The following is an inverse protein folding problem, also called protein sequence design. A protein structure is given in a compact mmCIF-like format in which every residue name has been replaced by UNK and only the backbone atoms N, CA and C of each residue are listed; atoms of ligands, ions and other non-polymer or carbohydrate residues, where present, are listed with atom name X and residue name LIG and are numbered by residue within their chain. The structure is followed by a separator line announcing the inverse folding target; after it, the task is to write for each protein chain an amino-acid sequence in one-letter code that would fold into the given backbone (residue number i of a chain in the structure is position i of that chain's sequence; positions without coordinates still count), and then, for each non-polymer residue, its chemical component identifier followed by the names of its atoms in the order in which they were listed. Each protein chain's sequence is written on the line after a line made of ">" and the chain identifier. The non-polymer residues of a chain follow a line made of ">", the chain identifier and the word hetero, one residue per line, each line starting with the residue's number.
data_IF_553590016561
#
_entry.id   IF_553590016561
#
_cell.length_a   1.000
_cell.length_b   1.000
_cell.length_c   1.000
_cell.angle_alpha   90.00
_cell.angle_beta   90.00
_cell.angle_gamma   90.00
#
_symmetry.space_group_name_H-M   'P 1'
#
loop_
_entity.id
_entity.type
_entity.pdbx_description
1 polymer ?
#
# COMPACT_ATOMS: atom_id res chain seq x y z
N UNK A 1 11.50 9.74 1.39
CA UNK A 1 9.90 9.65 0.22
C UNK A 1 10.52 8.77 -1.19
N UNK A 2 9.20 8.70 -1.70
CA UNK A 2 9.82 7.61 -2.88
C UNK A 2 10.17 8.22 -4.45
N UNK A 3 11.00 7.89 -4.77
CA UNK A 3 11.17 8.92 -6.47
C UNK A 3 11.31 7.77 -7.49
N UNK A 4 10.86 6.42 -7.49
CA UNK A 4 10.64 5.73 -8.53
C UNK A 4 9.25 4.70 -8.34
N UNK A 5 8.42 5.26 -8.93
CA UNK A 5 6.91 4.52 -8.90
C UNK A 5 6.93 3.16 -10.11
N UNK A 6 6.17 2.11 -9.41
CA UNK A 6 5.66 1.27 -10.45
C UNK A 6 4.37 1.29 -10.42
N UNK A 7 3.37 1.74 -11.51
CA UNK A 7 2.28 1.69 -11.39
C UNK A 7 1.82 0.35 -12.41
N UNK A 8 1.36 -0.76 -11.43
CA UNK A 8 0.49 -1.65 -12.68
C UNK A 8 -0.47 -2.35 -12.33
N UNK A 9 -1.35 -1.54 -13.25
CA UNK A 9 -2.86 -1.06 -13.20
C UNK A 9 -3.42 -1.60 -14.51
N UNK A 10 -4.49 -2.07 -14.46
CA UNK A 10 -5.18 -2.84 -15.33
C UNK A 10 -6.24 -2.11 -16.16
N UNK A 11 -6.08 -0.45 -15.81
CA UNK A 11 -6.68 0.71 -16.24
C UNK A 11 -8.12 0.34 -15.98
N UNK A 12 -8.72 -0.17 -14.68
CA UNK A 12 -9.58 0.42 -14.11
C UNK A 12 -9.48 0.19 -12.27
N UNK A 13 -10.14 1.33 -12.08
CA UNK A 13 -10.20 1.89 -10.58
C UNK A 13 -10.14 3.24 -10.63
N UNK A 14 -9.54 3.74 -9.72
CA UNK A 14 -8.92 4.82 -8.79
C UNK A 14 -7.74 4.91 -8.80
N UNK A 15 -6.28 4.36 -9.46
CA UNK A 15 -4.98 4.02 -9.51
C UNK A 15 -4.69 6.01 -9.47
N UNK A 16 -4.41 5.97 -11.24
CA UNK A 16 -4.42 6.62 -11.91
C UNK A 16 -4.66 8.48 -11.04
N UNK A 17 -5.88 8.40 -10.49
CA UNK A 17 -6.38 9.33 -9.71
C UNK A 17 -5.90 9.74 -7.91
N UNK A 18 -5.30 8.48 -7.80
CA UNK A 18 -4.68 8.22 -6.05
C UNK A 18 -3.11 8.88 -6.56
N UNK A 19 -2.26 8.42 -7.64
CA UNK A 19 -1.15 8.81 -7.85
C UNK A 19 -1.14 10.77 -8.58
N UNK A 20 -2.01 10.80 -9.13
CA UNK A 20 -2.26 12.04 -9.29
C UNK A 20 -2.19 13.37 -8.55
N UNK A 21 -3.33 13.17 -7.17
CA UNK A 21 -3.17 13.51 -5.90
C UNK A 21 -1.53 13.61 -5.07
N UNK A 22 -1.01 12.06 -5.07
CA UNK A 22 0.20 11.80 -4.42
C UNK A 22 1.63 12.81 -4.79
N UNK A 23 1.04 12.87 -6.49
CA UNK A 23 1.97 13.59 -6.94
C UNK A 23 1.73 15.69 -6.54
N UNK A 24 0.80 16.19 -6.30
CA UNK A 24 1.12 17.13 -5.78
C UNK A 24 1.77 17.83 -4.52
N UNK A 25 1.82 16.39 -3.74
CA UNK A 25 2.86 16.42 -2.76
C UNK A 25 4.19 16.63 -2.84
N UNK A 26 5.02 17.79 -2.54
CA UNK A 26 6.19 17.85 -3.13
C UNK A 26 7.57 16.71 -3.16
N UNK A 27 7.52 16.02 -2.41
CA UNK A 27 8.16 14.63 -1.98
C UNK A 27 7.82 13.60 -2.81
N UNK A 28 6.82 13.62 -3.31
CA UNK A 28 6.40 12.83 -4.95
C UNK A 28 6.69 13.28 -6.40
N UNK A 29 6.67 14.92 -6.29
CA UNK A 29 6.85 15.78 -8.25
C UNK A 29 8.24 15.91 -8.70
N UNK A 30 9.13 14.88 -8.06
CA UNK A 30 10.16 14.31 -8.68
C UNK A 30 10.16 12.97 -9.18
N UNK A 31 9.47 11.99 -9.06
CA UNK A 31 9.38 10.90 -8.63
C UNK A 31 8.95 10.06 -9.98
N UNK A 32 10.08 9.50 -10.05
CA UNK A 32 10.01 8.35 -11.83
C UNK A 32 8.47 7.69 -11.84
N UNK A 33 7.55 7.90 -13.06
CA UNK A 33 6.44 6.95 -13.36
C UNK A 33 6.78 6.12 -13.91
N UNK A 34 6.61 4.94 -13.85
CA UNK A 34 6.68 3.64 -14.62
C UNK A 34 5.41 3.22 -15.07
N UNK A 35 5.16 2.92 -15.90
CA UNK A 35 3.70 2.42 -16.10
C UNK A 35 3.64 0.90 -16.94
N UNK A 36 3.11 0.23 -15.98
CA UNK A 36 3.66 -1.28 -16.70
C UNK A 36 2.07 -2.19 -16.56
N UNK A 37 1.91 -2.68 -18.16
CA UNK A 37 0.60 -3.56 -18.46
C UNK A 37 1.34 -4.76 -19.11
N UNK A 38 0.47 -6.00 -18.69
CA UNK A 38 1.33 -7.67 -18.77
C UNK A 38 -0.02 -8.23 -19.46
N UNK A 39 0.49 -8.50 -20.74
CA UNK A 39 -0.29 -9.31 -21.62
C UNK A 39 -0.01 -10.38 -21.83
N UNK A 40 -1.15 -11.26 -21.05
CA UNK A 40 -1.57 -12.55 -20.56
C UNK A 40 -0.62 -13.29 -21.56
N UNK A 41 -0.03 -14.74 -21.94
CA UNK A 41 0.42 -15.53 -22.50
C UNK A 41 -0.32 -16.53 -23.11
N UNK A 42 -1.28 -16.23 -22.66
CA UNK A 42 -2.48 -17.20 -23.95
C UNK A 42 -3.02 -16.71 -24.83
N UNK A 43 -2.90 -14.82 -24.89
CA UNK A 43 -3.24 -14.20 -26.20
C UNK A 43 -2.52 -14.19 -27.09
N UNK A 44 -1.62 -15.50 -27.59
CA UNK A 44 -0.85 -14.96 -28.79
C UNK A 44 -1.30 -15.35 -30.24
N UNK A 45 -2.68 -15.50 -30.26
CA UNK A 45 -2.90 -15.35 -31.49
C UNK A 45 -3.86 -14.03 -32.00
N UNK A 46 -2.89 -13.08 -32.61
CA UNK A 46 -2.77 -11.62 -33.15
C UNK A 46 -2.01 -10.35 -32.51
N UNK A 47 -0.76 -11.04 -32.18
CA UNK A 47 -0.13 -10.52 -31.36
C UNK A 47 0.22 -8.78 -31.70
N UNK A 48 0.19 -8.20 -32.87
CA UNK A 48 -0.12 -6.75 -33.00
C UNK A 48 -0.75 -6.20 -32.46
N UNK A 49 -2.12 -6.52 -32.64
CA UNK A 49 -3.19 -6.05 -31.82
C UNK A 49 -3.48 -5.77 -30.84
N UNK A 50 -3.19 -7.04 -29.77
CA UNK A 50 -2.78 -6.96 -28.72
C UNK A 50 -1.36 -5.90 -27.92
N UNK A 51 -0.48 -6.00 -28.78
CA UNK A 51 0.43 -4.74 -28.36
C UNK A 51 -0.02 -3.57 -28.66
N UNK A 52 -0.64 -3.19 -30.08
CA UNK A 52 -1.12 -1.93 -29.99
C UNK A 52 -2.21 -1.29 -29.09
N UNK A 53 -3.40 -2.59 -28.69
CA UNK A 53 -4.11 -2.07 -27.37
C UNK A 53 -3.43 -2.10 -26.31
N UNK A 54 -2.10 -2.65 -26.02
CA UNK A 54 -2.20 -2.39 -24.96
C UNK A 54 -0.95 -1.04 -24.48
N UNK A 55 -0.14 -0.71 -25.64
CA UNK A 55 0.66 0.99 -26.00
C UNK A 55 -0.63 2.02 -25.86
N UNK A 56 -2.43 1.94 -26.32
CA UNK A 56 -3.24 2.74 -26.23
C UNK A 56 -3.68 2.80 -24.83
N UNK A 57 -3.86 1.11 -24.24
CA UNK A 57 -3.84 1.57 -22.81
C UNK A 57 -3.17 2.27 -22.17
N UNK A 58 -1.90 1.81 -21.91
CA UNK A 58 -0.47 2.85 -21.20
C UNK A 58 -0.78 4.17 -21.51
N UNK A 59 -0.82 4.70 -22.44
CA UNK A 59 -1.49 5.90 -23.74
C UNK A 59 -2.72 6.95 -22.65
N UNK A 60 -3.37 6.09 -22.37
CA UNK A 60 -4.76 6.49 -21.57
C UNK A 60 -4.58 6.74 -20.25
N UNK A 61 -3.56 5.94 -19.99
CA UNK A 61 -3.16 5.89 -18.57
C UNK A 61 -2.22 6.87 -18.25
N UNK A 62 -1.46 7.26 -18.97
CA UNK A 62 -0.61 8.71 -18.80
C UNK A 62 -1.57 9.98 -19.33
N UNK A 63 -2.45 10.07 -19.93
CA UNK A 63 -3.75 10.79 -19.99
C UNK A 63 -4.40 11.47 -18.72
N UNK A 64 -4.99 10.09 -17.95
CA UNK A 64 -5.62 9.80 -16.88
C UNK A 64 -4.68 10.94 -15.82
N UNK A 65 -3.14 10.17 -15.80
CA UNK A 65 -2.58 10.84 -14.95
C UNK A 65 -2.05 12.80 -15.11
N UNK A 66 -2.66 13.19 -15.65
CA UNK A 66 -2.21 14.48 -16.29
C UNK A 66 -0.88 14.36 -16.75
N UNK A 67 -0.40 13.97 -17.24
CA UNK A 67 1.07 13.45 -17.73
C UNK A 67 1.47 13.35 -19.68
N UNK A 68 2.45 13.73 -20.12
CA UNK A 68 2.83 13.67 -21.47
C UNK A 68 3.46 12.61 -21.67
N UNK A 69 3.59 11.32 -22.58
CA UNK A 69 3.86 9.98 -23.05
C UNK A 69 5.49 10.30 -22.33
N UNK A 70 5.95 11.57 -22.53
CA UNK A 70 7.93 11.64 -22.34
C UNK A 70 7.78 12.03 -21.07
N UNK A 71 6.90 11.81 -19.98
CA UNK A 71 6.68 11.89 -18.82
C UNK A 71 7.22 10.61 -18.32
N UNK A 72 6.75 9.35 -18.51
CA UNK A 72 6.15 8.30 -18.25
C UNK A 72 7.28 7.58 -18.92
N UNK A 73 7.59 6.47 -18.29
CA UNK A 73 8.04 5.04 -18.52
C UNK A 73 7.04 4.16 -19.21
N UNK A 74 6.69 3.89 -20.23
CA UNK A 74 5.77 3.03 -20.62
C UNK A 74 6.20 1.21 -21.13
N UNK A 75 6.26 0.91 -20.12
CA UNK A 75 6.27 -0.46 -20.10
C UNK A 75 5.67 -1.68 -20.35
N UNK A 76 5.65 -2.84 -21.33
CA UNK A 76 4.80 -3.65 -21.80
C UNK A 76 5.70 -4.82 -21.80
N UNK A 77 5.09 -5.85 -20.98
CA UNK A 77 5.55 -7.22 -20.87
C UNK A 77 4.45 -8.21 -21.27
N UNK A 78 4.94 -9.56 -21.73
CA UNK A 78 3.47 -10.87 -21.66
C UNK A 78 4.43 -11.94 -20.55
N UNK A 79 3.33 -12.26 -20.22
CA UNK A 79 3.68 -13.66 -19.22
C UNK A 79 2.38 -13.47 -18.18
N UNK A 80 2.90 -14.11 -17.14
CA UNK A 80 2.05 -13.99 -15.68
C UNK A 80 2.21 -12.63 -14.97
N UNK A 81 1.07 -11.69 -14.78
CA UNK A 81 1.10 -10.77 -14.30
C UNK A 81 1.85 -10.37 -12.77
N UNK A 82 1.02 -11.38 -11.93
CA UNK A 82 2.10 -12.01 -10.65
C UNK A 82 2.97 -11.60 -10.50
N UNK A 83 3.85 -12.85 -11.28
CA UNK A 83 5.03 -12.77 -11.48
C UNK A 83 6.19 -11.51 -12.17
N UNK A 84 5.34 -11.12 -12.89
CA UNK A 84 5.83 -10.19 -13.80
C UNK A 84 6.07 -8.57 -13.25
N UNK A 85 4.84 -8.15 -12.29
CA UNK A 85 5.23 -6.98 -11.26
C UNK A 85 6.10 -7.61 -10.28
N UNK A 86 6.40 -7.76 -9.59
CA UNK A 86 7.60 -8.09 -9.00
C UNK A 86 9.01 -8.14 -9.87
N UNK A 87 9.08 -9.10 -10.82
CA UNK A 87 10.40 -8.73 -11.44
C UNK A 87 10.53 -7.41 -12.30
N UNK A 88 9.30 -6.55 -12.91
CA UNK A 88 10.01 -5.14 -13.12
C UNK A 88 10.02 -4.08 -11.80
N UNK A 89 9.24 -4.36 -10.60
CA UNK A 89 9.52 -4.42 -9.86
C UNK A 89 11.20 -3.84 -9.44
N UNK A 90 11.54 -4.85 -9.11
CA UNK A 90 13.28 -5.17 -9.48
C UNK A 90 14.17 -4.83 -10.35
N UNK A 91 14.10 -5.15 -11.56
CA UNK A 91 14.55 -4.41 -12.61
C UNK A 91 14.81 -2.67 -12.89
N UNK A 92 13.51 -2.15 -12.19
CA UNK A 92 13.31 -1.21 -12.06
C UNK A 92 14.06 -0.76 -10.61
N UNK A 93 14.25 -1.28 -9.90
CA UNK A 93 14.54 -0.36 -8.55
C UNK A 93 13.11 0.10 -7.96
N UNK A 94 12.29 0.14 -8.23
CA UNK A 94 10.98 0.66 -8.10
C UNK A 94 11.09 0.58 -6.24
N UNK A 95 10.56 1.61 -5.54
CA UNK A 95 10.62 2.08 -4.07
C UNK A 95 9.15 1.96 -3.88
N UNK A 96 8.34 2.17 -4.55
CA UNK A 96 6.99 1.93 -4.30
C UNK A 96 6.06 1.38 -5.56
N UNK A 97 5.48 0.37 -5.09
CA UNK A 97 4.58 -0.47 -6.42
C UNK A 97 3.14 0.61 -5.82
N UNK A 98 2.31 0.89 -7.11
CA UNK A 98 0.96 1.07 -6.86
C UNK A 98 0.35 0.52 -7.93
N UNK A 99 -0.85 -0.56 -7.07
CA UNK A 99 -1.66 -1.12 -7.78
C UNK A 99 -2.72 -0.98 -7.37
N UNK A 100 -4.23 -1.13 -8.34
CA UNK A 100 -5.42 -1.47 -8.20
C UNK A 100 -5.78 -2.80 -7.61
N UNK A 101 -7.01 -3.20 -6.94
CA UNK A 101 -7.57 -3.96 -6.84
C UNK A 101 -8.94 -4.18 -6.79
N UNK A 102 -9.65 -5.62 -6.69
CA UNK A 102 -10.90 -5.18 -6.97
C UNK A 102 -11.70 -4.65 -5.31
N UNK A 103 -12.92 -4.36 -5.07
CA UNK A 103 -13.59 -4.35 -3.99
C UNK A 103 -14.34 -5.27 -3.52
N UNK A 104 -15.33 -5.18 -2.48
CA UNK A 104 -15.97 -5.70 -1.47
C UNK A 104 -17.08 -5.93 -2.25
N UNK A 105 -17.73 -5.24 -3.53
CA UNK A 105 -18.91 -5.69 -4.17
C UNK A 105 -18.75 -6.34 -5.33
N UNK A 106 -17.36 -7.25 -5.25
CA UNK A 106 -17.30 -8.36 -6.45
C UNK A 106 -16.95 -9.69 -5.64
N UNK A 107 -17.72 -10.69 -5.63
CA UNK A 107 -17.16 -12.30 -5.00
C UNK A 107 -15.87 -12.29 -4.75
N UNK A 108 -15.94 -12.31 -2.99
CA UNK A 108 -14.85 -12.38 -2.17
C UNK A 108 -14.31 -13.15 -2.41
N UNK A 109 -14.27 -14.40 -2.79
CA UNK A 109 -13.65 -15.40 -3.68
C UNK A 109 -12.81 -15.38 -4.52
N UNK A 110 -13.32 -14.31 -5.59
CA UNK A 110 -12.29 -13.74 -6.85
C UNK A 110 -11.55 -12.93 -6.36
N UNK A 111 -11.27 -12.11 -4.68
CA UNK A 111 -10.12 -11.45 -4.51
C UNK A 111 -9.12 -12.64 -3.92
N UNK A 112 -9.46 -13.61 -3.34
CA UNK A 112 -8.64 -14.58 -3.48
C UNK A 112 -7.51 -14.93 -4.09
N UNK A 113 -6.39 -15.44 -4.68
CA UNK A 113 -5.60 -15.89 -5.54
C UNK A 113 -5.44 -14.91 -6.80
N UNK A 114 -5.52 -13.50 -6.62
CA UNK A 114 -5.91 -12.01 -7.40
C UNK A 114 -4.23 -11.44 -7.49
N UNK A 115 -4.09 -11.20 -8.49
CA UNK A 115 -2.74 -10.10 -8.95
C UNK A 115 -1.94 -9.19 -7.96
N UNK A 116 -3.03 -8.34 -7.35
CA UNK A 116 -2.43 -7.71 -6.54
C UNK A 116 -2.54 -8.56 -4.89
N UNK A 117 -3.07 -9.19 -4.91
CA UNK A 117 -3.00 -10.03 -3.35
C UNK A 117 -1.64 -10.44 -3.37
N UNK A 118 -1.38 -11.33 -4.51
CA UNK A 118 0.23 -12.24 -4.45
C UNK A 118 1.13 -10.90 -4.62
N UNK A 119 1.16 -9.97 -5.28
CA UNK A 119 1.91 -8.63 -5.04
C UNK A 119 1.88 -8.56 -3.60
N UNK A 120 1.02 -8.15 -3.02
CA UNK A 120 0.76 -7.68 -1.78
C UNK A 120 1.88 -8.29 -0.73
N UNK A 121 1.63 -9.50 -0.57
CA UNK A 121 2.04 -10.64 0.05
C UNK A 121 3.47 -10.93 -0.28
N UNK A 122 4.04 -10.51 -1.21
CA UNK A 122 5.39 -11.17 -1.92
C UNK A 122 6.36 -10.47 -2.33
N UNK A 123 5.70 -9.19 -2.28
CA UNK A 123 6.60 -7.75 -2.85
C UNK A 123 7.41 -7.58 -1.75
N UNK A 124 8.97 -7.08 -2.03
CA UNK A 124 9.93 -6.75 -0.88
C UNK A 124 9.90 -4.91 -1.06
N UNK A 125 9.27 -4.42 -1.89
CA UNK A 125 8.97 -2.71 -1.94
C UNK A 125 7.85 -2.88 -1.43
N UNK A 126 7.76 -1.16 -0.61
CA UNK A 126 6.56 -0.63 -0.08
C UNK A 126 5.51 -0.93 -1.25
N UNK A 127 3.97 -1.09 -0.80
CA UNK A 127 3.36 -1.30 -1.70
C UNK A 127 1.40 -0.32 -1.33
N UNK A 128 0.87 0.67 -2.47
CA UNK A 128 0.30 1.35 -1.94
C UNK A 128 -1.08 0.76 -3.01
N UNK A 129 -2.12 0.25 -2.30
CA UNK A 129 -3.19 -0.66 -2.52
C UNK A 129 -4.42 0.66 -2.41
N UNK A 130 -5.00 0.81 -4.04
CA UNK A 130 -6.32 1.26 -3.87
C UNK A 130 -7.14 0.47 -4.76
N UNK A 131 -8.50 0.43 -3.81
CA UNK A 131 -9.18 -0.76 -4.41
C UNK A 131 -10.62 0.31 -5.64
N UNK A 132 -11.21 -0.62 -5.97
CA UNK A 132 -11.99 0.17 -7.23
C UNK A 132 -13.13 0.75 -6.21
N UNK A 133 -13.81 0.01 -5.42
CA UNK A 133 -15.25 0.13 -4.60
C UNK A 133 -14.44 1.38 -3.71
N UNK A 134 -13.32 2.05 -3.64
CA UNK A 134 -13.42 2.97 -2.67
C UNK A 134 -13.18 4.57 -3.40
N UNK A 135 -13.90 5.44 -2.59
CA UNK A 135 -14.10 6.83 -3.34
C UNK A 135 -13.08 7.75 -3.11
N UNK A 136 -11.83 7.78 -3.71
CA UNK A 136 -10.08 8.58 -3.67
C UNK A 136 -10.37 9.93 -3.27
N UNK A 137 -10.35 10.09 -2.50
CA UNK A 137 -10.38 11.85 -1.87
C UNK A 137 -9.50 11.96 -1.18
N UNK A 138 -9.03 13.76 -1.46
CA UNK A 138 -7.77 14.87 -1.33
C UNK A 138 -6.94 13.72 0.21
N UNK A 139 -6.08 13.43 0.05
CA UNK A 139 -5.49 12.81 1.25
C UNK A 139 -5.08 14.23 2.23
N UNK A 140 -5.83 13.93 3.18
CA UNK A 140 -5.37 15.03 4.93
C UNK A 140 -5.33 14.40 5.92
N UNK A 141 -6.16 13.00 5.72
CA UNK A 141 -6.17 12.28 7.48
C UNK A 141 -5.31 10.84 7.47
N UNK A 142 -4.39 11.18 7.87
CA UNK A 142 -3.54 9.33 7.60
C UNK A 142 -3.70 8.62 8.94
N UNK A 143 -3.79 7.80 8.86
CA UNK A 143 -3.80 6.72 10.62
C UNK A 143 -2.40 5.87 9.69
N UNK A 144 -1.59 5.84 10.80
CA UNK A 144 -0.20 4.58 10.71
C UNK A 144 -0.95 3.68 12.04
N UNK A 145 -0.51 2.32 11.37
CA UNK A 145 -0.48 1.29 12.77
C UNK A 145 1.03 1.63 13.60
N UNK A 146 0.90 1.27 14.80
CA UNK A 146 2.04 1.44 15.66
C UNK A 146 1.99 0.32 16.18
N UNK A 147 3.07 -0.94 15.93
CA UNK A 147 3.18 -2.40 16.60
C UNK A 147 4.44 -1.98 17.60
N UNK A 148 5.30 -1.37 17.65
CA UNK A 148 6.45 -1.03 18.35
C UNK A 148 8.09 -2.14 17.55
N UNK A 149 7.40 -1.84 16.28
CA UNK A 149 8.63 -2.93 15.57
C UNK A 149 9.80 -2.02 14.95
N UNK A 150 10.67 -2.29 14.22
CA UNK A 150 11.83 -1.10 13.34
C UNK A 150 10.22 -1.42 11.94
N UNK A 151 9.99 -1.93 11.64
CA UNK A 151 9.09 -1.83 10.46
C UNK A 151 7.72 -0.59 10.62
N UNK A 152 7.25 -1.20 11.88
CA UNK A 152 6.44 0.16 12.31
C UNK A 152 7.16 1.32 12.40
N UNK A 153 8.18 1.68 12.69
CA UNK A 153 8.88 3.01 12.82
C UNK A 153 8.92 3.76 11.38
N UNK A 154 9.56 2.60 10.28
CA UNK A 154 9.53 2.98 9.34
C UNK A 154 8.29 3.45 8.71
N UNK A 155 6.96 2.63 8.88
CA UNK A 155 5.82 2.99 8.35
C UNK A 155 5.52 4.13 9.03
N UNK A 156 6.05 4.78 10.08
CA UNK A 156 5.78 6.21 10.90
C UNK A 156 6.54 7.19 10.52
N UNK A 157 7.65 6.96 10.24
CA UNK A 157 8.57 7.92 9.45
C UNK A 157 7.78 8.24 8.55
N UNK A 158 7.59 7.42 7.27
CA UNK A 158 6.78 7.71 5.96
C UNK A 158 5.38 8.25 6.14
N UNK A 159 4.71 7.92 6.86
CA UNK A 159 3.38 8.62 7.39
C UNK A 159 3.72 10.30 8.09
N UNK A 160 5.18 10.64 8.62
CA UNK A 160 5.03 11.70 8.85
C UNK A 160 5.89 12.70 7.95
N UNK A 161 6.41 11.91 6.92
CA UNK A 161 6.75 12.48 5.89
C UNK A 161 6.11 13.37 5.00
N UNK A 162 4.83 11.90 4.36
CA UNK A 162 3.70 12.47 3.79
C UNK A 162 2.86 13.68 4.27
N UNK A 163 2.63 13.37 5.62
CA UNK A 163 1.63 14.72 6.31
C UNK A 163 2.56 15.88 6.36
N UNK A 164 3.90 15.48 6.72
CA UNK A 164 3.73 17.23 6.67
C UNK A 164 4.04 17.90 5.63
N UNK A 165 4.07 17.74 4.46
CA UNK A 165 3.60 18.10 3.10
C UNK A 165 2.46 18.25 2.51
N UNK A 166 1.48 18.11 3.62
CA UNK A 166 0.12 18.01 3.36
C UNK A 166 -0.29 19.57 4.37
N UNK A 167 -1.05 20.65 3.35
CA UNK A 167 -1.37 21.63 4.49
C UNK A 167 -2.59 21.10 5.46
N UNK A 168 -2.43 21.50 6.52
CA UNK A 168 -3.72 20.71 7.24
C UNK A 168 -3.98 19.34 8.08
N UNK A 169 -2.77 18.32 7.36
CA UNK A 169 -2.80 17.32 7.21
C UNK A 169 -2.65 16.40 8.86
N UNK A 170 -3.46 15.87 8.96
CA UNK A 170 -3.62 15.11 10.35
C UNK A 170 -2.86 13.71 10.42
N UNK A 171 -2.57 13.06 11.07
CA UNK A 171 -1.60 12.51 11.26
C UNK A 171 -2.55 11.56 12.86
N UNK A 172 -2.92 10.40 12.72
CA UNK A 172 -3.35 9.08 14.30
C UNK A 172 -2.19 8.46 13.98
N UNK A 173 -1.61 8.02 14.95
CA UNK A 173 -1.27 6.39 15.14
C UNK A 173 -2.10 5.46 16.18
N UNK A 174 -2.74 4.52 15.61
CA UNK A 174 -3.04 3.65 16.07
C UNK A 174 -2.48 2.18 16.79
N UNK A 175 -3.01 1.84 17.76
CA UNK A 175 -2.19 0.83 18.33
C UNK A 175 -3.57 -0.44 18.90
N UNK A 176 -3.33 -1.44 18.39
CA UNK A 176 -4.37 -2.20 18.60
C UNK A 176 -3.98 -3.37 19.60
N UNK A 177 -4.53 -3.75 20.78
CA UNK A 177 -4.33 -4.66 21.65
C UNK A 177 -5.14 -5.48 22.19
N UNK A 178 -5.58 -7.03 22.38
CA UNK A 178 -6.25 -8.12 22.90
C UNK A 178 -6.14 -7.75 23.89
N UNK A 179 -5.57 -7.49 24.79
CA UNK A 179 -6.09 -7.19 26.35
C UNK A 179 -5.19 -5.86 26.92
N UNK A 180 -5.29 -4.53 27.36
CA UNK A 180 -4.21 -3.98 28.11
C UNK A 180 -4.48 -4.10 29.47
N UNK A 181 -3.25 -4.61 29.95
CA UNK A 181 -3.42 -4.98 31.78
C UNK A 181 -2.77 -3.58 32.32
N UNK A 182 -3.99 -2.77 32.48
CA UNK A 182 -3.85 -1.62 33.30
C UNK A 182 -2.81 -1.51 34.47
N UNK A 183 -1.44 -1.46 34.90
CA UNK A 183 -1.21 -1.77 36.12
C UNK A 183 -1.54 -1.25 36.70
N UNK A 184 -1.40 -1.56 38.18
CA UNK A 184 -2.07 -1.55 39.66
C UNK A 184 -1.66 0.12 40.43
N UNK A 185 -0.60 0.72 39.28
CA UNK A 185 0.06 1.85 40.20
C UNK A 185 0.40 2.42 39.74
N UNK A 186 -0.32 3.35 38.61
CA UNK A 186 -0.35 4.47 37.47
C UNK A 186 0.78 4.72 36.50
N UNK A 187 1.41 4.00 36.93
CA UNK A 187 2.28 3.82 35.65
C UNK A 187 1.62 3.29 33.75
N UNK A 188 2.03 4.00 33.38
CA UNK A 188 1.76 3.40 31.55
C UNK A 188 1.53 2.25 31.30
N UNK A 189 0.67 1.88 30.23
CA UNK A 189 0.65 0.71 30.12
C UNK A 189 1.79 0.10 29.07
N UNK A 190 1.67 -0.91 28.63
CA UNK A 190 2.66 -0.97 27.16
C UNK A 190 2.03 -0.29 25.96
N UNK A 191 0.59 -0.12 25.85
CA UNK A 191 0.33 0.55 25.14
C UNK A 191 0.35 1.91 24.49
N UNK A 192 0.39 2.54 25.94
CA UNK A 192 1.10 3.70 26.30
C UNK A 192 1.82 4.53 25.91
N UNK A 193 2.95 3.28 26.49
CA UNK A 193 4.47 3.74 25.93
C UNK A 193 4.79 3.60 25.23
N UNK A 194 4.05 2.41 24.08
CA UNK A 194 4.57 2.37 22.55
C UNK A 194 3.99 3.69 21.66
N UNK A 195 2.52 3.98 22.32
CA UNK A 195 2.08 5.20 21.43
C UNK A 195 2.77 6.46 22.02
N UNK A 196 3.34 6.58 23.36
CA UNK A 196 3.67 7.89 23.80
C UNK A 196 5.18 7.85 22.76
N UNK A 197 6.01 6.74 22.71
CA UNK A 197 7.52 6.44 21.48
C UNK A 197 6.98 6.54 20.26
N UNK A 198 5.64 6.33 19.49
CA UNK A 198 5.14 7.44 18.39
C UNK A 198 5.09 8.60 18.49
N UNK A 199 5.01 9.13 19.17
CA UNK A 199 4.41 10.67 19.33
C UNK A 199 5.71 11.47 19.33
N UNK A 200 7.10 10.68 20.22
CA UNK A 200 7.70 11.40 20.11
C UNK A 200 8.56 11.53 18.74
N UNK A 201 8.93 10.54 18.47
CA UNK A 201 9.21 9.83 17.03
C UNK A 201 8.52 10.89 16.41
N UNK A 202 6.96 11.23 16.12
CA UNK A 202 6.08 12.07 14.92
C UNK A 202 6.78 13.30 15.11
N UNK A 203 6.83 14.10 16.84
CA UNK A 203 7.59 15.36 16.65
C UNK A 203 9.02 15.75 16.48
N UNK A 204 10.01 14.53 16.54
CA UNK A 204 10.83 14.95 15.67
C UNK A 204 10.81 15.06 13.87
N UNK A 205 9.86 15.09 13.52
CA UNK A 205 9.88 15.26 12.17
C UNK A 205 9.20 16.24 11.98
N UNK A 206 8.68 17.30 13.09
CA UNK A 206 7.96 18.48 13.35
C UNK A 206 6.35 17.64 12.65
N UNK A 207 5.87 16.89 13.40
CA UNK A 207 4.70 16.13 13.16
C UNK A 207 4.15 16.39 14.20
N UNK A 208 2.63 16.82 14.61
CA UNK A 208 1.78 16.47 15.83
C UNK A 208 0.89 14.96 15.57
N UNK A 209 1.30 14.05 16.32
CA UNK A 209 0.54 12.92 16.41
C UNK A 209 -0.51 12.53 17.53
N UNK A 210 -1.54 12.39 16.93
CA UNK A 210 -2.60 12.25 18.00
C UNK A 210 -2.69 10.27 17.95
N UNK A 211 -2.30 9.84 19.18
CA UNK A 211 -2.42 8.78 19.77
C UNK A 211 -4.15 8.27 19.56
N UNK A 212 -4.01 6.75 19.40
CA UNK A 212 -5.83 6.14 19.61
C UNK A 212 -5.36 4.52 19.69
N UNK A 213 -5.69 4.18 21.22
CA UNK A 213 -5.42 3.32 21.43
C UNK A 213 -6.77 2.16 21.27
N UNK A 214 -7.30 0.86 20.81
CA UNK A 214 -8.19 0.13 20.67
C UNK A 214 -7.81 -1.15 21.53
N UNK A 215 -8.55 -1.72 22.41
CA UNK A 215 -9.17 -3.11 22.62
C UNK A 215 -9.36 -3.68 21.71
N UNK A 216 -8.98 -4.62 20.99
CA UNK A 216 -10.21 -5.61 20.14
C UNK A 216 -9.50 -7.32 20.13
N UNK A 217 -9.89 -8.00 19.81
CA UNK A 217 -9.52 -9.59 20.01
C UNK A 217 -9.04 -9.89 18.33
N UNK A 218 -9.31 -8.70 17.08
CA UNK A 218 -8.99 -9.29 16.42
C UNK A 218 -8.02 -7.72 15.73
N UNK A 219 -6.75 -7.62 15.44
CA UNK A 219 -6.32 -6.90 15.29
C UNK A 219 -6.54 -5.91 13.74
N UNK A 220 -6.89 -6.65 12.94
CA UNK A 220 -7.13 -5.97 11.70
C UNK A 220 -8.17 -5.30 11.74
N UNK A 221 -10.10 -6.27 12.17
CA UNK A 221 -10.96 -5.51 12.58
C UNK A 221 -10.40 -4.08 13.64
N UNK A 222 -9.83 -4.63 14.56
CA UNK A 222 -9.64 -2.89 15.08
C UNK A 222 -9.10 -1.80 14.17
N UNK A 223 -8.38 -2.12 13.53
CA UNK A 223 -7.79 -1.26 12.11
C UNK A 223 -8.46 -0.63 11.93
N UNK A 224 -9.68 -1.78 10.97
CA UNK A 224 -10.11 -0.86 10.16
C UNK A 224 -11.38 -0.27 11.05
N UNK A 225 -11.68 -0.71 12.36
CA UNK A 225 -12.56 0.27 13.05
C UNK A 225 -11.95 1.87 13.04
N UNK A 226 -10.76 1.73 13.42
CA UNK A 226 -9.79 3.15 13.50
C UNK A 226 -10.18 3.95 12.68
N UNK A 227 -9.60 3.15 10.95
CA UNK A 227 -9.70 3.96 9.81
C UNK A 227 -11.35 4.77 9.73
N UNK A 228 -12.52 4.18 9.76
CA UNK A 228 -14.18 4.32 9.91
C UNK A 228 -14.02 5.49 11.19
N UNK A 229 -12.89 5.68 12.39
CA UNK A 229 -14.00 6.77 13.27
C UNK A 229 -12.91 7.91 13.25
N UNK A 230 -11.87 7.68 12.68
CA UNK A 230 -11.18 8.76 12.43
C UNK A 230 -11.19 9.54 10.92
N UNK A 231 -12.63 8.70 10.21
CA UNK A 231 -12.39 8.63 9.03
C UNK A 231 -10.56 9.43 7.63
N UNK A 232 -10.21 8.05 8.01
CA UNK A 232 -8.93 8.38 7.41
C UNK A 232 -9.11 8.25 5.70
N UNK A 233 -7.99 8.92 5.20
CA UNK A 233 -8.26 8.97 3.51
C UNK A 233 -6.73 7.93 3.15
N UNK A 234 -6.00 7.65 4.09
CA UNK A 234 -5.06 6.83 4.02
C UNK A 234 -4.43 6.10 5.04
N UNK A 235 -4.32 4.44 4.83
CA UNK A 235 -4.04 4.24 5.83
C UNK A 235 -2.44 3.47 5.53
N UNK A 236 -1.06 3.79 6.82
CA UNK A 236 -0.20 3.36 6.58
C UNK A 236 0.62 1.78 7.43
N UNK A 237 0.54 0.61 6.93
CA UNK A 237 0.44 -0.40 7.69
C UNK A 237 1.96 -1.00 7.36
N UNK A 238 2.69 -1.36 8.86
CA UNK A 238 3.47 -1.93 8.52
C UNK A 238 3.20 -3.37 8.73
N UNK A 239 4.05 -4.47 7.91
CA UNK A 239 4.16 -5.71 7.81
C UNK A 239 5.65 -6.40 7.72
N UNK A 240 5.58 -7.25 9.01
CA UNK A 240 6.82 -8.23 9.41
C UNK A 240 6.57 -9.31 8.80
N UNK A 241 5.72 -9.75 8.33
CA UNK A 241 5.37 -10.95 7.71
C UNK A 241 6.49 -11.38 6.30
N UNK A 242 7.49 -11.97 6.72
CA UNK A 242 8.23 -12.72 5.52
C UNK A 242 7.98 -14.00 5.82
N UNK A 243 7.07 -14.25 4.73
CA UNK A 243 6.60 -15.61 4.06
C UNK A 243 8.02 -16.43 3.77
N UNK A 244 8.83 -16.98 4.01
CA UNK A 244 9.85 -17.24 3.01
C UNK A 244 10.13 -16.77 1.75
N UNK A 245 11.04 -16.33 1.03
CA UNK A 245 11.90 -15.93 -0.18
C UNK A 245 11.53 -17.59 -0.49
N UNK A 246 11.82 -18.48 -0.19
CA UNK A 246 12.21 -19.77 -0.24
C UNK A 246 10.77 -20.39 -0.78
N UNK A 247 9.56 -19.82 -0.42
CA UNK A 247 8.35 -20.30 -0.72
C UNK A 247 7.93 -20.08 -1.89
N UNK A 248 8.23 -18.82 -2.38
CA UNK A 248 8.46 -18.46 -4.06
C UNK A 248 8.62 -19.53 -5.07
N UNK A 249 9.25 -20.61 -4.96
CA UNK A 249 9.30 -21.58 -5.76
C UNK A 249 8.49 -22.70 -5.13
N UNK A 250 7.45 -22.67 -4.27
CA UNK A 250 6.67 -23.59 -4.22
C UNK A 250 5.51 -23.57 -4.62
N UNK A 251 4.98 -24.80 -5.60
CA UNK A 251 3.49 -24.81 -6.46
C UNK A 251 2.75 -25.13 -5.72
N UNK A 252 1.74 -24.12 -5.95
CA UNK A 252 0.41 -23.48 -4.84
C UNK A 252 0.61 -22.55 -3.67
N UNK A 253 1.74 -21.87 -3.53
CA UNK A 253 1.77 -20.64 -2.71
C UNK A 253 0.34 -19.72 -2.59
N UNK A 254 -0.38 -19.89 -3.84
CA UNK A 254 -1.55 -19.15 -3.95
C UNK A 254 -2.65 -19.49 -2.92
N UNK A 255 -2.43 -20.76 -2.76
CA UNK A 255 -3.80 -21.64 -1.57
C UNK A 255 -2.70 -21.27 -0.03
N UNK A 256 -1.74 -20.81 -0.15
CA UNK A 256 -1.45 -20.29 1.49
C UNK A 256 -1.92 -18.68 1.72
N UNK A 257 -2.02 -17.83 0.45
CA UNK A 257 -1.90 -16.12 0.64
C UNK A 257 -3.55 -15.95 1.00
N UNK A 258 -3.56 -15.30 2.08
CA UNK A 258 -4.47 -14.54 2.67
C UNK A 258 -5.19 -14.29 3.81
N UNK A 259 -4.37 -15.11 4.86
CA UNK A 259 -4.72 -14.99 6.40
C UNK A 259 -4.24 -13.84 7.60
N UNK A 260 -2.93 -13.59 6.73
CA UNK A 260 -2.46 -12.12 7.97
C UNK A 260 -3.11 -10.87 8.32
N UNK A 261 -3.12 -10.46 9.26
CA UNK A 261 -3.66 -9.02 9.45
C UNK A 261 -3.34 -7.85 8.36
N UNK A 262 -2.18 -7.47 7.84
CA UNK A 262 -2.27 -7.20 6.63
C UNK A 262 -2.91 -7.44 5.35
N UNK A 263 -3.49 -8.82 5.37
CA UNK A 263 -4.16 -9.07 4.50
C UNK A 263 -5.58 -8.62 5.01
N UNK A 264 -6.29 -8.70 5.59
CA UNK A 264 -7.52 -8.52 6.32
C UNK A 264 -7.53 -6.90 6.26
N UNK A 265 -6.86 -6.07 6.60
CA UNK A 265 -6.53 -4.64 6.08
C UNK A 265 -6.78 -4.25 5.13
N UNK A 266 -6.31 -4.90 4.39
CA UNK A 266 -6.33 -5.02 2.39
C UNK A 266 -7.26 -4.70 2.31
N UNK A 267 -8.12 -6.22 2.52
CA UNK A 267 -9.35 -6.28 2.06
C UNK A 267 -10.69 -5.44 2.40
N UNK A 268 -10.40 -4.82 4.18
CA UNK A 268 -11.44 -4.16 4.58
C UNK A 268 -11.40 -2.93 5.08
N UNK A 269 -10.09 -2.67 4.59
CA UNK A 269 -10.02 -0.93 5.31
C UNK A 269 -10.90 0.12 4.21
N UNK A 270 -11.48 0.71 4.85
CA UNK A 270 -12.33 1.96 4.12
C UNK A 270 -11.61 2.77 2.82
N UNK A 271 -10.50 2.94 3.19
CA UNK A 271 -9.37 4.00 2.69
C UNK A 271 -8.22 2.90 1.59
N UNK A 272 -7.92 3.52 0.91
CA UNK A 272 -6.39 2.81 0.36
C UNK A 272 -5.11 2.90 1.21
N UNK A 273 -4.57 1.35 1.11
CA UNK A 273 -3.72 1.06 1.77
C UNK A 273 -2.48 1.13 1.33
N UNK A 274 -1.60 2.29 2.48
CA UNK A 274 -0.12 1.83 2.13
C UNK A 274 0.57 0.72 3.02
N UNK A 275 1.29 -0.22 2.36
CA UNK A 275 2.15 -1.34 2.76
C UNK A 275 3.41 -1.00 2.86
N UNK A 276 4.22 -0.80 3.95
CA UNK A 276 5.85 -0.96 4.45
C UNK A 276 6.18 -2.09 4.98
N UNK A 277 6.93 -2.30 3.93
CA UNK A 277 7.95 -3.97 4.31
C UNK A 277 9.30 -3.63 4.72
N UNK A 278 9.65 -4.47 5.88
CA UNK A 278 10.99 -4.46 5.86
C UNK A 278 12.08 -4.46 5.08
N UNK A 279 13.36 -3.78 5.02
CA UNK A 279 14.02 -3.85 3.54
C UNK A 279 14.73 -5.33 3.54
N UNK A 280 15.17 -5.71 2.49
CA UNK A 280 15.92 -6.76 2.26
C UNK A 280 17.33 -6.28 3.16
N UNK A 281 17.38 -6.83 4.27
CA UNK A 281 19.16 -7.11 4.21
C UNK A 281 19.83 -8.06 3.22
N UNK A 282 20.54 -7.15 2.62
CA UNK A 282 21.79 -7.87 1.74
C UNK A 282 22.66 -8.88 2.66
#
# INVERSE_FOLDING_TARGET
>A
MFNNLLIADSGKGHVEEMVRMLRDLPGFRSARINLLHVVPEQDKSGSDEHWSAAAALLSQAAERLGLDRSEVNAIIRSGDAKQTVLKVADELNADLIVMGSRGLGRLQSILANSTSQYVFQLSTRPMLLVRDDLYVRHVNRLLVTVDGTGVGDDALRLACEMVRDIPGGQLTGVHVARQDVTPTRGAASKSDSLLNAAVQRARSFGVTLTPLHITANDVGRGVCQAVKEVNADLVVIASQDRRPLVARGLVDLDKLLGGSVSDYIRVHAPAPVLLVREPERS
#
